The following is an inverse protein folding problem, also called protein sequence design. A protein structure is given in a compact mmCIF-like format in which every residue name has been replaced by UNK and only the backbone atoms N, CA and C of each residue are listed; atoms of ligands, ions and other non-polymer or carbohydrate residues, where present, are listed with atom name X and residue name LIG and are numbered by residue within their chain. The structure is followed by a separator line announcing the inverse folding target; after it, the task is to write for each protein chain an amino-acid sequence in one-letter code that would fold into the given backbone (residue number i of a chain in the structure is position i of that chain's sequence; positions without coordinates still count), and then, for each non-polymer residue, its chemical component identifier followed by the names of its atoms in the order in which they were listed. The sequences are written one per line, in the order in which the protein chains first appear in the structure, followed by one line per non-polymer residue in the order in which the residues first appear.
data_IF_138625018712
#
_entry.id   IF_138625018712
#
_cell.length_a   1.000
_cell.length_b   1.000
_cell.length_c   1.000
_cell.angle_alpha   90.00
_cell.angle_beta   90.00
_cell.angle_gamma   90.00
#
_symmetry.space_group_name_H-M   'P 1'
#
loop_
_entity.id
_entity.type
_entity.pdbx_description
1 polymer ?
#
# COMPACT_ATOMS: atom_id res chain seq x y z
N UNK A 1 -10.53 -0.95 -8.58
CA UNK A 1 -10.72 -1.99 -7.66
C UNK A 1 -12.24 -2.27 -7.06
N UNK A 2 -13.08 -1.19 -7.19
CA UNK A 2 -14.66 -1.62 -6.86
C UNK A 2 -15.25 -2.70 -7.18
N UNK A 3 -15.32 -3.13 -8.24
CA UNK A 3 -15.53 -4.29 -8.78
C UNK A 3 -14.77 -5.61 -9.06
N UNK A 4 -13.42 -5.88 -8.18
CA UNK A 4 -12.56 -6.91 -8.11
C UNK A 4 -13.25 -7.72 -6.95
N UNK A 5 -13.48 -9.06 -7.42
CA UNK A 5 -13.83 -10.01 -6.48
C UNK A 5 -13.28 -11.07 -6.17
N UNK A 6 -13.62 -12.39 -5.21
CA UNK A 6 -12.54 -13.15 -4.66
C UNK A 6 -12.01 -14.20 -6.52
N UNK A 7 -11.42 -14.49 -6.76
CA UNK A 7 -10.80 -15.67 -8.02
C UNK A 7 -11.11 -14.63 -9.40
N UNK A 8 -11.16 -12.97 -8.91
CA UNK A 8 -10.53 -12.45 -10.44
C UNK A 8 -8.95 -12.55 -10.30
N UNK A 9 -8.55 -13.00 -11.48
CA UNK A 9 -6.84 -12.46 -12.14
C UNK A 9 -6.71 -11.31 -11.66
N UNK A 10 -5.20 -11.20 -10.83
CA UNK A 10 -4.57 -10.07 -10.90
C UNK A 10 -3.05 -10.15 -11.47
N UNK A 11 -2.94 -9.44 -12.36
CA UNK A 11 -1.38 -9.39 -12.87
C UNK A 11 -0.43 -8.57 -11.53
N UNK A 12 0.67 -9.85 -11.42
CA UNK A 12 1.68 -9.31 -11.07
C UNK A 12 3.25 -9.37 -11.30
N UNK A 13 4.06 -8.35 -10.54
CA UNK A 13 5.29 -8.41 -11.62
C UNK A 13 6.40 -9.78 -11.59
N UNK A 14 5.89 -10.48 -10.43
CA UNK A 14 7.23 -11.93 -10.39
C UNK A 14 6.28 -13.22 -10.48
N UNK A 15 4.95 -13.21 -10.61
CA UNK A 15 4.19 -14.99 -10.77
C UNK A 15 2.56 -15.00 -12.04
N UNK A 16 2.80 -13.05 -12.67
CA UNK A 16 2.11 -13.05 -13.65
C UNK A 16 0.64 -12.81 -12.96
N UNK A 17 -0.49 -13.44 -13.80
CA UNK A 17 -1.74 -13.27 -13.39
C UNK A 17 -1.97 -14.71 -11.84
N UNK A 18 -2.33 -13.52 -11.11
CA UNK A 18 -2.94 -14.61 -9.86
C UNK A 18 -3.83 -14.26 -9.38
N UNK A 19 -4.93 -15.02 -8.42
CA UNK A 19 -6.11 -15.02 -8.68
C UNK A 19 -6.35 -14.30 -6.72
N UNK A 20 -7.40 -13.66 -7.17
CA UNK A 20 -7.87 -12.91 -5.35
C UNK A 20 -8.33 -13.84 -4.69
N UNK A 21 -7.41 -14.62 -3.79
CA UNK A 21 -7.75 -15.55 -2.48
C UNK A 21 -9.04 -14.83 -1.57
N UNK A 22 -9.04 -13.29 -0.80
CA UNK A 22 -9.85 -12.40 0.02
C UNK A 22 -9.77 -11.26 -0.36
N UNK A 23 -10.76 -10.00 -0.25
CA UNK A 23 -10.97 -9.42 -0.79
C UNK A 23 -11.60 -8.44 0.86
N UNK A 24 -11.71 -7.45 1.52
CA UNK A 24 -12.28 -6.29 2.15
C UNK A 24 -12.55 -5.21 1.58
N UNK A 25 -13.98 -4.23 1.43
CA UNK A 25 -13.88 -2.80 1.87
C UNK A 25 -14.12 -2.23 2.88
N UNK A 26 -13.93 -0.85 3.10
CA UNK A 26 -13.85 -0.42 4.45
C UNK A 26 -13.82 1.10 4.26
N UNK A 27 -15.52 1.69 4.09
CA UNK A 27 -16.00 3.44 3.56
C UNK A 27 -15.44 4.01 5.14
N UNK A 28 -15.15 5.00 5.13
CA UNK A 28 -14.39 5.85 5.73
C UNK A 28 -15.10 7.22 5.74
N UNK A 29 -15.92 7.43 6.69
CA UNK A 29 -16.71 8.96 6.58
C UNK A 29 -15.86 10.23 6.88
N UNK A 30 -16.54 11.23 6.30
CA UNK A 30 -15.82 12.51 6.46
C UNK A 30 -15.68 12.70 8.04
N UNK A 31 -16.54 12.32 9.03
CA UNK A 31 -16.22 12.36 10.53
C UNK A 31 -14.86 11.60 11.04
N UNK A 32 -14.83 10.15 10.60
CA UNK A 32 -13.87 9.31 10.74
C UNK A 32 -12.38 10.56 10.21
N UNK A 33 -12.17 10.72 9.16
CA UNK A 33 -11.32 11.45 8.83
C UNK A 33 -11.01 13.08 9.25
N UNK A 34 -11.57 13.62 9.78
CA UNK A 34 -11.72 14.61 10.59
C UNK A 34 -11.41 14.10 12.20
N UNK A 35 -11.41 13.02 12.72
CA UNK A 35 -11.05 12.72 14.23
C UNK A 35 -9.86 11.90 14.10
N UNK A 36 -9.22 11.39 12.81
CA UNK A 36 -8.21 10.71 12.71
C UNK A 36 -7.58 10.80 11.44
N UNK A 37 -6.65 11.77 11.21
CA UNK A 37 -5.71 12.12 10.13
C UNK A 37 -5.42 11.00 9.63
N UNK A 38 -4.75 9.97 10.61
CA UNK A 38 -4.09 8.46 9.79
C UNK A 38 -5.35 7.96 8.48
N UNK A 39 -6.84 8.22 8.92
CA UNK A 39 -7.54 7.57 7.47
C UNK A 39 -7.25 8.42 6.55
N UNK A 40 -7.06 9.84 6.27
CA UNK A 40 -6.83 10.31 5.31
C UNK A 40 -5.59 9.83 4.03
N UNK A 41 -6.20 9.67 2.86
CA UNK A 41 -5.43 8.77 1.79
C UNK A 41 -4.30 10.36 1.23
N UNK A 42 -3.24 9.51 0.69
CA UNK A 42 -1.94 9.69 0.36
C UNK A 42 -2.71 9.85 -1.43
N UNK A 43 -2.57 10.50 -2.17
CA UNK A 43 -2.56 11.21 -3.29
C UNK A 43 -1.47 11.08 -4.08
N UNK A 44 -1.02 10.24 -5.18
CA UNK A 44 -0.40 10.63 -6.13
C UNK A 44 -0.41 10.81 -7.01
N UNK A 45 -0.55 12.29 -7.79
CA UNK A 45 -0.56 12.42 -9.44
C UNK A 45 -0.32 12.51 -10.09
N UNK A 46 -0.71 12.36 -11.61
CA UNK A 46 -0.28 11.46 -12.80
C UNK A 46 0.95 11.71 -12.88
N UNK A 47 2.55 10.79 -13.24
CA UNK A 47 3.53 11.22 -13.39
C UNK A 47 4.19 11.58 -11.92
N UNK A 48 4.18 11.07 -10.51
CA UNK A 48 4.12 11.70 -9.34
C UNK A 48 5.61 10.91 -9.04
N UNK A 49 5.77 9.50 -9.76
CA UNK A 49 6.79 8.03 -9.76
C UNK A 49 7.15 8.52 -10.92
N UNK A 50 7.23 9.00 -11.45
CA UNK A 50 8.22 9.21 -13.02
C UNK A 50 7.34 9.63 -14.20
N UNK A 51 7.77 9.76 -15.50
CA UNK A 51 7.00 9.86 -17.11
C UNK A 51 6.11 8.78 -16.81
N UNK A 52 4.59 9.37 -16.98
CA UNK A 52 3.68 8.58 -17.43
C UNK A 52 3.27 7.63 -16.00
N UNK A 53 4.16 7.70 -14.49
CA UNK A 53 3.76 6.99 -13.97
C UNK A 53 3.10 7.37 -12.14
N UNK A 54 2.05 7.61 -11.75
CA UNK A 54 0.82 6.58 -12.33
C UNK A 54 0.62 7.07 -13.62
N UNK A 55 -0.45 6.86 -14.70
CA UNK A 55 -0.90 7.16 -15.84
C UNK A 55 -2.16 8.08 -15.07
N UNK A 56 -3.06 7.61 -14.14
CA UNK A 56 -4.20 8.65 -13.36
C UNK A 56 -3.64 8.73 -11.83
N UNK A 57 -4.33 9.26 -11.67
CA UNK A 57 -4.73 9.97 -9.93
C UNK A 57 -5.00 8.23 -9.10
N UNK A 58 -4.01 7.98 -8.46
CA UNK A 58 -3.47 6.70 -7.54
C UNK A 58 -4.17 7.76 -6.44
N UNK A 59 -5.19 6.96 -5.35
CA UNK A 59 -5.14 7.21 -4.09
C UNK A 59 -5.08 6.22 -3.24
N UNK A 60 -4.36 5.75 -2.15
CA UNK A 60 -4.16 4.98 -1.47
C UNK A 60 -3.75 5.28 0.60
N UNK A 61 -3.77 4.36 1.24
CA UNK A 61 -3.85 4.14 2.22
C UNK A 61 -2.89 4.86 2.97
N UNK A 62 -1.88 5.71 3.73
CA UNK A 62 -0.96 6.02 4.38
C UNK A 62 -0.21 5.23 4.48
N UNK A 63 -0.34 4.14 4.55
CA UNK A 63 0.80 2.68 4.93
C UNK A 63 0.88 1.77 3.82
N UNK A 64 0.02 1.90 2.76
CA UNK A 64 -0.15 0.90 1.63
C UNK A 64 1.87 1.30 1.04
N UNK A 65 1.95 0.40 0.67
CA UNK A 65 3.97 0.60 0.26
C UNK A 65 3.68 0.78 -1.54
N UNK A 66 4.43 1.90 -2.04
CA UNK A 66 4.86 1.67 -3.06
C UNK A 66 6.00 1.11 -3.27
N UNK A 67 6.65 0.45 -4.79
CA UNK A 67 7.89 -0.33 -5.02
C UNK A 67 8.51 0.63 -5.68
N UNK A 68 9.57 1.01 -4.87
CA UNK A 68 10.55 1.73 -5.70
C UNK A 68 12.00 1.13 -6.17
N UNK A 69 11.92 1.20 -7.66
CA UNK A 69 13.10 1.08 -8.17
C UNK A 69 14.22 1.67 -8.60
N UNK A 70 15.10 1.90 -7.50
CA UNK A 70 16.17 2.84 -8.12
C UNK A 70 17.07 3.16 -7.46
N UNK A 71 19.11 3.17 -8.24
CA UNK A 71 20.00 3.05 -8.44
C UNK A 71 20.16 3.59 -6.81
N UNK A 72 19.41 4.31 -5.99
CA UNK A 72 19.56 5.09 -4.64
C UNK A 72 19.69 3.59 -3.69
N UNK A 73 18.44 3.05 -4.21
CA UNK A 73 18.23 1.50 -3.30
C UNK A 73 19.23 0.17 -3.41
N UNK A 74 20.12 0.76 -4.46
CA UNK A 74 20.77 -0.72 -4.23
C UNK A 74 22.22 0.13 -3.92
N UNK A 75 22.53 1.59 -4.05
CA UNK A 75 24.19 1.55 -3.68
C UNK A 75 23.34 1.81 -2.10
N UNK A 76 22.84 2.51 -1.29
CA UNK A 76 22.58 2.34 -0.32
C UNK A 76 22.35 1.12 0.79
N UNK A 77 21.27 0.12 0.60
CA UNK A 77 20.60 -0.77 0.73
C UNK A 77 21.35 -2.02 0.50
N UNK A 78 21.84 -2.29 -0.38
CA UNK A 78 22.45 -3.21 -1.42
C UNK A 78 20.93 -3.99 -2.13
N UNK A 79 20.08 -3.21 -2.14
CA UNK A 79 18.84 -3.74 -2.03
C UNK A 79 17.71 -3.14 -4.04
N UNK A 80 18.35 -3.41 -5.13
CA UNK A 80 17.73 -2.49 -6.53
C UNK A 80 16.44 -2.22 -6.22
N UNK A 81 15.79 -3.07 -5.09
CA UNK A 81 14.07 -2.92 -5.21
C UNK A 81 13.60 -3.04 -3.94
N UNK A 82 12.74 -1.91 -3.50
CA UNK A 82 12.26 -1.76 -2.01
C UNK A 82 10.91 -1.65 -1.96
N UNK A 83 10.09 -1.51 -0.88
CA UNK A 83 8.58 -0.90 -0.97
C UNK A 83 9.08 0.09 0.18
N UNK A 84 8.43 1.17 -0.04
CA UNK A 84 8.33 2.33 0.63
C UNK A 84 6.49 2.67 1.02
N UNK A 85 6.64 2.79 2.40
CA UNK A 85 5.03 3.88 2.84
C UNK A 85 4.42 4.98 2.12
N UNK A 86 3.36 4.80 1.57
CA UNK A 86 3.15 5.68 0.81
C UNK A 86 3.38 7.23 1.88
N UNK A 87 2.93 7.52 2.98
CA UNK A 87 3.19 8.04 3.60
C UNK A 87 4.80 9.29 3.74
N UNK A 88 5.56 8.02 3.54
CA UNK A 88 7.20 8.25 3.42
C UNK A 88 7.43 8.89 1.78
N UNK A 89 6.59 8.80 1.00
CA UNK A 89 6.99 9.88 -0.60
C UNK A 89 5.94 10.65 -0.27
N UNK A 90 5.29 11.75 0.73
CA UNK A 90 4.78 12.68 0.58
C UNK A 90 5.74 13.69 0.73
N UNK A 91 5.75 14.72 -0.44
CA UNK A 91 6.64 15.70 -1.20
C UNK A 91 6.00 16.98 -1.13
N UNK A 92 4.57 17.21 -0.97
CA UNK A 92 3.63 18.31 -0.66
C UNK A 92 3.20 19.00 -2.43
N UNK A 93 4.29 18.33 -2.96
CA UNK A 93 3.16 18.57 -4.48
C UNK A 93 3.04 17.57 -5.03
N UNK A 94 3.30 16.85 -6.22
CA UNK A 94 2.82 15.47 -6.96
C UNK A 94 2.24 14.62 -5.31
N UNK A 95 2.98 13.89 -4.84
CA UNK A 95 2.73 13.22 -4.11
C UNK A 95 1.99 13.75 -2.11
N UNK A 96 0.42 14.02 -1.82
CA UNK A 96 0.56 14.71 -1.04
C UNK A 96 -0.88 14.21 -0.33
N UNK A 97 -0.85 14.75 1.23
CA UNK A 97 -2.12 13.39 1.93
C UNK A 97 -3.58 14.51 1.35
N UNK A 98 -4.04 14.08 0.72
CA UNK A 98 -5.28 14.76 0.76
C UNK A 98 -6.32 15.21 2.09
N UNK A 99 -6.95 16.32 1.80
CA UNK A 99 -7.91 16.59 2.85
C UNK A 99 -8.81 15.57 3.11
N UNK A 100 -9.52 16.07 4.29
CA UNK A 100 -10.88 15.51 4.44
C UNK A 100 -11.88 15.49 3.51
N UNK A 101 -12.58 14.45 3.01
CA UNK A 101 -13.48 14.65 2.04
C UNK A 101 -14.87 13.88 2.37
N UNK A 102 -15.46 13.60 1.32
CA UNK A 102 -16.81 12.68 1.54
C UNK A 102 -16.54 11.54 1.51
N UNK A 103 -16.72 10.20 2.05
CA UNK A 103 -16.63 9.26 2.21
C UNK A 103 -15.53 9.01 1.14
N UNK A 104 -14.55 7.79 1.58
CA UNK A 104 -13.64 7.37 0.95
C UNK A 104 -13.52 6.10 1.32
N UNK A 105 -13.80 4.80 0.07
CA UNK A 105 -13.55 3.34 0.34
C UNK A 105 -12.24 2.96 0.23
N UNK A 106 -11.65 2.09 1.49
CA UNK A 106 -10.65 1.40 1.17
C UNK A 106 -10.84 0.20 0.91
N UNK A 107 -9.73 -0.42 -0.22
CA UNK A 107 -10.72 -2.20 -0.69
C UNK A 107 -8.73 -2.07 -0.60
N UNK A 108 -8.69 -3.28 0.05
CA UNK A 108 -7.60 -4.49 0.46
C UNK A 108 -7.61 -6.21 -0.44
N UNK A 109 -7.45 -6.55 -0.81
CA UNK A 109 -7.41 -8.06 -1.15
C UNK A 109 -6.13 -8.50 -1.18
N UNK A 110 -5.85 -10.52 -0.76
CA UNK A 110 -5.11 -11.25 -0.71
C UNK A 110 -4.84 -12.00 -2.04
N UNK A 111 -3.47 -12.16 -2.04
CA UNK A 111 -3.28 -13.38 -3.17
C UNK A 111 -2.66 -14.09 -2.42
N UNK A 112 -1.97 -15.58 -3.38
CA UNK A 112 -1.80 -16.68 -2.39
C UNK A 112 -0.17 -16.44 -1.48
N UNK A 113 0.56 -14.92 -2.03
CA UNK A 113 1.49 -14.90 -1.34
C UNK A 113 1.64 -13.37 -1.19
N UNK A 114 2.49 -12.39 -0.67
CA UNK A 114 2.77 -10.96 -0.60
C UNK A 114 3.28 -10.65 -2.15
N UNK A 115 2.58 -9.94 -3.04
CA UNK A 115 2.73 -9.60 -4.33
C UNK A 115 3.47 -8.01 -4.39
N UNK A 116 4.09 -7.73 -5.97
CA UNK A 116 3.64 -6.03 -6.39
C UNK A 116 2.78 -6.38 -7.86
N UNK A 117 1.75 -5.42 -7.46
CA UNK A 117 0.60 -5.40 -8.59
C UNK A 117 0.75 -3.80 -8.98
N UNK A 118 -0.09 -3.83 -10.30
CA UNK A 118 -0.28 -2.53 -10.70
C UNK A 118 -1.23 -1.51 -10.47
N UNK A 119 -1.26 -0.76 -10.32
CA UNK A 119 -2.53 0.21 -9.53
C UNK A 119 -2.49 1.82 -10.48
N UNK A 120 -2.73 1.38 -11.72
CA UNK A 120 -3.00 3.06 -12.17
C UNK A 120 -1.31 3.10 -12.90
N UNK A 121 -0.87 1.53 -13.21
CA UNK A 121 0.48 2.07 -13.67
C UNK A 121 1.49 1.96 -12.73
N UNK A 122 1.39 2.38 -11.78
CA UNK A 122 2.39 2.22 -10.56
C UNK A 122 2.51 1.02 -9.89
N UNK A 123 3.37 0.47 -9.51
CA UNK A 123 3.91 -0.74 -8.88
C UNK A 123 3.65 -0.52 -7.37
N UNK A 124 2.08 -1.45 -6.96
CA UNK A 124 2.38 -1.04 -5.55
C UNK A 124 2.18 -2.93 -4.96
N UNK A 125 2.50 -2.80 -3.29
CA UNK A 125 1.93 -3.91 -2.70
C UNK A 125 0.47 -4.60 -2.80
N UNK A 126 0.19 -6.21 -2.68
CA UNK A 126 -0.95 -6.59 -2.30
C UNK A 126 -1.23 -6.65 -0.89
N UNK A 127 -2.21 -6.72 -0.28
CA UNK A 127 -2.34 -6.69 0.91
C UNK A 127 -1.03 -7.90 1.68
N UNK A 128 -0.40 -7.59 2.82
CA UNK A 128 0.32 -8.00 3.54
C UNK A 128 -0.24 -8.69 5.00
N UNK A 129 -0.58 -9.62 5.03
CA UNK A 129 -1.32 -9.81 6.64
C UNK A 129 -0.28 -10.26 7.73
N UNK A 130 0.96 -10.60 7.79
CA UNK A 130 2.12 -10.56 8.32
C UNK A 130 2.36 -9.19 8.94
N UNK A 131 1.81 -8.41 9.22
CA UNK A 131 1.46 -7.02 10.03
C UNK A 131 0.65 -7.76 11.54
N UNK A 132 -0.20 -8.95 10.84
CA UNK A 132 -0.58 -9.27 12.01
C UNK A 132 -0.54 -10.28 12.72
N UNK A 133 0.44 -11.23 12.80
CA UNK A 133 1.30 -12.00 13.30
C UNK A 133 2.06 -12.13 13.81
N UNK A 134 3.43 -11.11 13.66
CA UNK A 134 5.17 -11.14 13.97
C UNK A 134 5.02 -10.14 15.15
N UNK A 135 4.46 -9.30 15.62
CA UNK A 135 4.73 -8.22 16.89
C UNK A 135 5.92 -7.16 15.78
N UNK A 136 6.48 -7.41 14.85
CA UNK A 136 7.54 -6.69 14.20
C UNK A 136 6.96 -5.61 12.85
N UNK A 137 5.43 -5.09 12.93
CA UNK A 137 5.21 -4.15 12.25
C UNK A 137 5.22 -2.91 13.05
N UNK A 138 5.27 -1.69 12.88
CA UNK A 138 5.08 -0.82 13.18
C UNK A 138 3.79 -0.67 13.74
N UNK A 139 3.32 -0.38 14.99
CA UNK A 139 2.21 0.04 15.74
C UNK A 139 1.06 0.14 14.92
N UNK A 140 1.54 1.78 14.24
CA UNK A 140 0.89 2.49 13.33
C UNK A 140 -0.09 1.63 12.44
N UNK A 141 0.84 1.00 11.21
CA UNK A 141 0.19 0.53 10.34
C UNK A 141 -0.45 -0.41 10.65
N UNK A 142 -0.50 -1.38 12.05
CA UNK A 142 -1.63 -2.46 12.59
C UNK A 142 -2.35 -2.05 12.86
N UNK A 143 -2.18 -0.55 13.95
CA UNK A 143 -3.68 0.15 14.32
C UNK A 143 -4.13 0.79 13.06
N UNK A 144 -4.06 1.10 11.84
CA UNK A 144 -4.92 1.53 10.77
C UNK A 144 -5.31 0.16 10.46
N UNK A 145 -4.70 -0.82 10.48
CA UNK A 145 -5.63 -1.73 9.37
C UNK A 145 -6.49 -2.74 10.52
N UNK A 146 -6.79 -2.99 11.65
CA UNK A 146 -7.27 -3.19 12.57
C UNK A 146 -8.41 -2.54 12.31
N UNK A 147 -8.44 -0.64 12.24
CA UNK A 147 -9.71 -0.08 12.03
C UNK A 147 -10.14 -0.18 10.82
N UNK A 148 -9.35 -0.04 10.04
CA UNK A 148 -9.90 -0.61 8.40
C UNK A 148 -10.86 -1.85 8.12
N UNK A 149 -10.00 -2.73 9.15
CA UNK A 149 -10.50 -3.85 8.57
C UNK A 149 -10.54 -5.00 10.09
N UNK A 150 -11.61 -4.97 10.94
CA UNK A 150 -11.65 -5.59 12.24
C UNK A 150 -11.92 -7.28 11.78
N UNK A 151 -12.09 -7.73 11.07
CA UNK A 151 -12.13 -9.27 10.99
C UNK A 151 -10.57 -9.76 10.85
N UNK A 152 -9.94 -8.96 10.01
CA UNK A 152 -8.86 -9.77 10.06
C UNK A 152 -8.09 -10.49 11.31
N UNK A 153 -8.24 -9.47 12.40
CA UNK A 153 -8.14 -10.07 13.49
C UNK A 153 -8.21 -11.47 13.93
N UNK A 154 -9.13 -12.61 13.35
CA UNK A 154 -9.61 -13.43 13.37
C UNK A 154 -8.94 -14.70 12.01
N UNK A 155 -7.86 -13.60 10.73
CA UNK A 155 -7.46 -14.78 9.95
C UNK A 155 -6.17 -14.88 10.53
N UNK A 156 -5.55 -16.33 10.77
CA UNK A 156 -4.23 -16.95 10.67
C UNK A 156 -3.88 -17.47 9.62
N UNK A 157 -3.21 -16.24 9.08
CA UNK A 157 -2.08 -15.76 7.73
C UNK A 157 -1.20 -15.76 7.71
N UNK A 158 -0.32 -17.27 7.15
CA UNK A 158 1.21 -17.17 7.75
C UNK A 158 1.92 -16.48 6.27
N UNK A 159 2.26 -15.19 6.23
CA UNK A 159 3.28 -14.84 4.70
C UNK A 159 4.45 -14.49 5.03
N UNK A 160 5.42 -15.63 5.45
CA UNK A 160 6.86 -15.71 6.09
C UNK A 160 7.35 -14.26 5.95
N UNK A 161 7.76 -13.38 3.94
CA UNK A 161 8.50 -12.45 3.77
C UNK A 161 7.20 -12.09 2.72
N UNK A 162 7.81 -10.46 3.11
CA UNK A 162 7.46 -9.00 2.29
C UNK A 162 8.38 -9.82 0.64
N UNK A 163 7.47 -9.01 -1.03
CA UNK A 163 7.68 -9.12 -1.97
C UNK A 163 9.27 -8.74 -2.51
N UNK A 164 9.50 -7.36 -1.53
CA UNK A 164 10.76 -6.82 -1.36
C UNK A 164 10.93 -6.32 -0.11
N UNK A 165 12.20 -5.80 0.48
CA UNK A 165 12.51 -4.74 1.38
C UNK A 165 12.05 -3.97 1.54
N UNK A 166 11.52 -3.90 3.09
CA UNK A 166 10.51 -2.02 3.34
C UNK A 166 11.51 -1.24 4.20
N UNK A 167 11.49 -0.11 3.43
CA UNK A 167 12.49 0.98 4.10
C UNK A 167 11.86 1.62 4.81
N UNK A 168 11.92 2.10 6.04
CA UNK A 168 11.45 3.21 6.69
C UNK A 168 11.65 4.51 7.45
N UNK A 169 10.90 5.67 7.48
CA UNK A 169 11.23 7.07 8.32
C UNK A 169 12.41 7.36 7.43
N UNK A 170 13.79 7.10 7.97
CA UNK A 170 14.67 7.91 7.26
C UNK A 170 15.26 7.24 5.76
N UNK A 171 15.35 6.33 6.22
CA UNK A 171 15.77 5.13 5.09
C UNK A 171 14.53 5.30 3.91
N UNK A 172 13.70 5.45 3.93
CA UNK A 172 13.08 5.64 2.93
C UNK A 172 12.91 7.06 2.07
N UNK A 173 13.35 8.08 2.50
CA UNK A 173 13.50 9.17 2.28
C UNK A 173 14.65 9.12 1.21
N UNK A 174 15.55 8.81 1.87
CA UNK A 174 16.87 8.22 0.50
C UNK A 174 16.40 7.77 -0.68
N UNK A 175 15.40 7.45 -1.15
CA UNK A 175 15.25 6.81 -2.25
C UNK A 175 13.62 7.40 -2.67
N UNK A 176 13.11 8.37 -1.85
CA UNK A 176 11.55 9.56 -2.41
C UNK A 176 12.08 10.05 -3.16
#
# INVERSE_FOLDING_TARGET
VENLAVGDPVWTLDAGLQPIRWIAQRSVTLADQQRDARLCRVVFEPGALGPGVPAQRLAVSRQHRIWCGDWRAGLYFGQPEVLVAAKDLVNGGLVHVAPPQAAVTYVHFLLDGHQIVSSNGALTESFFPAALSLGAVDGAAREELFTLFPDLATLRLAFPKTARPVLRGREARLVA
#
